data_IF_541887060312
#
_entry.id   IF_541887060312
#
_cell.length_a   1.000
_cell.length_b   1.000
_cell.length_c   1.000
_cell.angle_alpha   90.00
_cell.angle_beta   90.00
_cell.angle_gamma   90.00
#
_symmetry.space_group_name_H-M   'P 1'
#
loop_
_entity.id
_entity.type
_entity.pdbx_description
1 polymer ?
#
# COMPACT_ATOMS: atom_id res chain seq x y z
N UNK A 1 15.00 5.32 14.67
CA UNK A 1 12.95 5.79 13.98
C UNK A 1 12.08 5.34 14.89
N UNK A 2 10.83 6.38 14.76
CA UNK A 2 9.74 5.66 15.89
C UNK A 2 9.16 4.60 15.22
N UNK A 3 8.41 3.32 16.27
CA UNK A 3 7.81 2.45 15.65
C UNK A 3 6.80 3.01 15.03
N UNK A 4 6.47 2.73 13.16
CA UNK A 4 5.54 3.21 12.82
C UNK A 4 4.71 1.82 12.86
N UNK A 5 3.31 2.20 12.35
CA UNK A 5 1.93 1.63 12.36
C UNK A 5 1.27 1.22 11.00
N UNK A 6 1.71 0.09 10.42
CA UNK A 6 1.08 -0.34 9.31
C UNK A 6 -0.11 -0.19 8.78
N UNK A 7 -0.74 0.79 8.45
CA UNK A 7 -2.55 0.68 8.30
C UNK A 7 -2.73 -0.09 7.26
N UNK A 8 -2.17 -0.58 6.12
CA UNK A 8 -2.77 -1.70 5.51
C UNK A 8 -3.13 -3.26 5.97
N UNK A 9 -1.74 -3.29 6.53
CA UNK A 9 -1.61 -4.55 8.29
C UNK A 9 -2.79 -4.57 8.45
N UNK A 10 -3.33 -3.28 9.28
CA UNK A 10 -4.46 -3.63 10.23
C UNK A 10 -6.01 -3.55 9.47
N UNK A 11 -5.78 -3.30 8.12
CA UNK A 11 -7.08 -3.42 7.12
C UNK A 11 -7.42 -4.92 6.99
N UNK A 12 -6.57 -5.34 6.67
CA UNK A 12 -6.05 -7.07 6.25
C UNK A 12 -6.96 -8.09 7.26
N UNK A 13 -6.76 -7.19 8.64
CA UNK A 13 -7.31 -8.34 9.51
C UNK A 13 -9.03 -8.95 9.61
N UNK A 14 -9.37 -9.47 9.54
CA UNK A 14 -11.05 -9.77 9.69
C UNK A 14 -11.78 -9.49 11.08
N UNK A 15 -10.64 -9.23 12.24
CA UNK A 15 -11.64 -9.30 13.43
C UNK A 15 -10.96 -7.64 14.08
N UNK A 16 -12.02 -7.20 14.70
CA UNK A 16 -11.70 -5.69 15.12
C UNK A 16 -10.82 -6.14 16.81
N UNK A 17 -11.15 -7.45 16.90
CA UNK A 17 -10.15 -8.22 18.87
C UNK A 17 -8.70 -8.17 18.11
N UNK A 18 -8.78 -9.14 16.98
CA UNK A 18 -7.24 -9.13 16.03
C UNK A 18 -6.56 -8.09 16.20
N UNK A 19 -7.60 -6.32 15.19
CA UNK A 19 -7.44 -5.35 14.95
C UNK A 19 -6.24 -4.55 16.42
N UNK A 20 -7.74 -4.69 17.66
CA UNK A 20 -6.87 -4.18 19.09
C UNK A 20 -5.92 -5.14 19.29
N UNK A 21 -5.68 -6.29 19.67
CA UNK A 21 -4.16 -6.67 19.96
C UNK A 21 -2.94 -6.48 19.39
N UNK A 22 -2.91 -6.19 17.58
CA UNK A 22 -1.74 -5.93 17.05
C UNK A 22 -1.52 -4.40 17.53
N UNK A 23 -2.51 -3.87 17.70
CA UNK A 23 -2.30 -2.25 18.02
C UNK A 23 -1.77 -2.17 19.31
N UNK A 24 -2.05 -2.66 20.46
CA UNK A 24 -1.69 -3.08 21.95
C UNK A 24 0.00 -3.24 21.96
N UNK A 25 0.09 -4.57 20.50
CA UNK A 25 1.28 -5.36 21.16
C UNK A 25 2.37 -3.90 20.23
N UNK A 26 2.19 -3.32 19.57
CA UNK A 26 2.76 -2.29 18.99
C UNK A 26 3.07 -1.04 19.70
N UNK A 27 1.85 -0.72 20.42
CA UNK A 27 2.05 0.47 21.36
C UNK A 27 2.74 -0.06 22.36
N UNK A 28 3.23 -1.81 23.32
CA UNK A 28 3.48 -1.95 24.48
C UNK A 28 4.88 -1.10 24.93
N UNK A 29 5.70 -0.91 23.55
CA UNK A 29 6.80 0.75 24.48
C UNK A 29 6.42 1.84 24.95
N UNK A 30 5.07 2.03 24.83
CA UNK A 30 4.25 3.44 25.07
C UNK A 30 4.59 3.20 26.54
N UNK A 31 5.05 4.44 27.44
CA UNK A 31 4.93 4.48 28.76
C UNK A 31 3.55 5.14 29.13
N UNK A 32 2.74 5.51 28.31
CA UNK A 32 1.39 6.45 28.68
C UNK A 32 0.55 4.98 28.32
N UNK A 33 -1.20 5.69 28.82
CA UNK A 33 -2.12 4.81 28.64
C UNK A 33 -2.72 5.09 26.79
N UNK A 34 -2.40 4.23 26.58
CA UNK A 34 -3.03 4.05 25.19
C UNK A 34 -4.44 3.69 24.79
N UNK A 35 -5.47 3.34 25.39
CA UNK A 35 -6.09 2.75 25.33
C UNK A 35 -7.93 3.70 24.48
N UNK A 36 -7.68 4.85 24.93
CA UNK A 36 -8.52 5.91 24.18
C UNK A 36 -8.05 6.01 22.88
N UNK A 37 -6.40 5.93 22.60
CA UNK A 37 -6.23 5.68 21.22
C UNK A 37 -6.40 4.90 20.21
N UNK A 38 -5.83 3.60 20.83
CA UNK A 38 -6.65 2.42 20.43
C UNK A 38 -8.44 2.59 19.54
N UNK A 39 -8.81 2.67 20.86
CA UNK A 39 -10.44 2.66 20.30
C UNK A 39 -10.64 3.63 19.66
N UNK A 40 -10.30 4.55 19.53
CA UNK A 40 -10.45 5.82 18.41
C UNK A 40 -9.85 5.22 17.14
N UNK A 41 -8.58 4.87 16.89
CA UNK A 41 -7.83 4.12 15.76
C UNK A 41 -8.82 2.96 14.97
N UNK A 42 -9.47 2.15 16.06
CA UNK A 42 -9.95 1.16 15.66
C UNK A 42 -12.03 1.60 14.73
N UNK A 43 -12.16 3.11 15.79
CA UNK A 43 -13.38 3.30 14.78
C UNK A 43 -13.01 4.01 13.64
N UNK A 44 -11.46 4.67 13.54
CA UNK A 44 -11.44 5.14 11.99
C UNK A 44 -11.39 4.09 10.90
N UNK A 45 -10.52 2.76 11.39
CA UNK A 45 -10.60 1.59 10.42
C UNK A 45 -11.92 1.15 9.81
N UNK A 46 -12.92 1.05 10.85
CA UNK A 46 -14.37 0.98 10.13
C UNK A 46 -14.75 0.94 8.82
N UNK A 47 -14.21 2.44 8.89
CA UNK A 47 -15.03 2.92 7.31
C UNK A 47 -13.78 3.03 6.44
N UNK A 48 -12.22 2.18 6.74
CA UNK A 48 -11.44 2.24 5.59
C UNK A 48 -11.48 1.03 5.43
N UNK A 49 -10.97 1.22 3.68
CA UNK A 49 -10.74 -0.50 3.02
C UNK A 49 -9.63 -0.57 2.02
N UNK A 50 -8.68 -1.22 1.78
CA UNK A 50 -7.68 -1.16 1.59
C UNK A 50 -7.85 -0.89 -0.55
N UNK A 51 -7.03 -0.05 -0.81
CA UNK A 51 -7.67 0.10 -2.02
C UNK A 51 -6.77 -0.90 -2.86
N UNK A 52 -7.48 -1.73 -3.86
CA UNK A 52 -6.56 -2.94 -4.61
C UNK A 52 -5.76 -2.36 -5.57
N UNK A 53 -4.65 -1.97 -5.26
CA UNK A 53 -3.48 -1.65 -5.79
C UNK A 53 -4.11 -1.23 -6.98
N UNK A 54 -4.59 0.17 -7.48
CA UNK A 54 -3.77 0.72 -8.91
C UNK A 54 -2.26 0.01 -8.93
N UNK A 55 -2.02 -0.61 -9.85
CA UNK A 55 -0.44 -1.04 -9.91
C UNK A 55 -0.28 0.42 -10.56
N UNK A 56 0.84 1.01 -9.77
CA UNK A 56 1.47 2.85 -10.15
C UNK A 56 2.16 2.02 -11.67
N UNK A 57 2.18 2.53 -12.75
CA UNK A 57 3.09 2.55 -13.78
C UNK A 57 3.40 2.61 -13.59
N UNK A 58 4.76 2.48 -13.02
CA UNK A 58 6.07 3.05 -12.85
C UNK A 58 6.64 4.35 -13.95
N UNK A 59 6.32 5.78 -13.83
CA UNK A 59 6.68 6.09 -14.86
C UNK A 59 7.89 6.44 -14.92
N UNK A 60 8.98 5.09 -15.74
CA UNK A 60 9.59 4.43 -15.55
C UNK A 60 9.87 4.09 -17.26
N UNK A 61 10.40 5.39 -18.13
CA UNK A 61 10.86 4.65 -19.36
C UNK A 61 10.15 4.41 -20.70
N UNK A 62 9.34 5.34 -21.23
CA UNK A 62 10.25 5.10 -22.74
C UNK A 62 10.81 4.18 -23.22
N UNK A 63 9.59 3.51 -24.11
CA UNK A 63 9.81 2.45 -25.04
C UNK A 63 8.32 3.05 -26.29
N UNK A 64 8.74 4.46 -26.40
CA UNK A 64 8.06 4.69 -27.37
C UNK A 64 9.30 5.01 -28.74
N UNK A 65 9.56 4.23 -29.51
CA UNK A 65 10.78 4.30 -30.18
C UNK A 65 10.48 3.13 -31.11
N UNK A 66 9.62 4.06 -31.62
CA UNK A 66 8.79 3.59 -33.30
C UNK A 66 9.01 4.45 -34.37
N UNK A 67 10.18 4.72 -34.85
CA UNK A 67 9.66 5.82 -36.56
C UNK A 67 9.98 4.50 -37.25
N UNK A 68 8.90 4.39 -38.36
CA UNK A 68 9.11 4.05 -39.95
C UNK A 68 9.25 2.29 -39.62
N UNK A 69 8.45 1.41 -40.19
CA UNK A 69 8.37 0.87 -41.61
C UNK A 69 8.71 1.65 -42.90
N UNK A 70 10.20 1.26 -43.61
CA UNK A 70 9.85 1.26 -45.00
C UNK A 70 9.88 -0.08 -45.41
N UNK A 71 8.75 0.07 -46.80
CA UNK A 71 9.04 -1.47 -47.12
C UNK A 71 8.84 -1.01 -48.32
N UNK A 72 10.11 -0.15 -49.17
CA UNK A 72 10.78 -0.08 -50.54
C UNK A 72 11.75 -0.37 -50.97
N UNK A 73 12.33 -1.36 -51.95
CA UNK A 73 13.47 -1.42 -52.65
C UNK A 73 14.90 -1.88 -52.28
N UNK A 74 15.49 -2.26 -52.13
CA UNK A 74 16.51 -2.53 -53.23
C UNK A 74 16.65 -4.53 -53.82
N UNK A 75 17.06 -4.46 -54.91
CA UNK A 75 17.02 -6.10 -55.25
C UNK A 75 18.47 -7.15 -55.31
N UNK A 76 17.83 -8.27 -55.76
CA UNK A 76 18.82 -9.53 -54.69
C UNK A 76 20.36 -9.34 -56.01
N UNK A 77 21.04 -10.82 -55.82
CA UNK A 77 21.88 -11.10 -56.14
C UNK A 77 21.75 -12.32 -56.94
#
# INVERSE_FOLDING_TARGET
>A
MPDEVNIDELLELEGEEERSRKIQGLLKSCKSPTEDFVQELLVKLRGLHKQPGLRQPSPSADSRLSPLQDPARTAPP
#
